data_IF_550995323053
#
_entry.id   IF_550995323053
#
_cell.length_a   1.000
_cell.length_b   1.000
_cell.length_c   1.000
_cell.angle_alpha   90.00
_cell.angle_beta   90.00
_cell.angle_gamma   90.00
#
_symmetry.space_group_name_H-M   'P 1'
#
loop_
_entity.id
_entity.type
_entity.pdbx_description
1 polymer ?
#
# COMPACT_ATOMS: atom_id res chain seq x y z
N UNK A 1 25.42 4.86 -26.50
CA UNK A 1 24.67 4.32 -26.25
C UNK A 1 24.62 3.66 -24.91
N UNK A 2 23.11 4.77 -24.39
CA UNK A 2 23.13 4.52 -22.60
C UNK A 2 22.33 3.36 -22.19
N UNK A 3 22.89 2.46 -21.61
CA UNK A 3 22.03 1.72 -20.89
C UNK A 3 20.03 1.79 -20.48
N UNK A 4 18.90 1.37 -21.31
CA UNK A 4 17.76 1.71 -21.01
C UNK A 4 17.63 1.46 -19.69
N UNK A 5 18.60 0.39 -18.63
CA UNK A 5 18.76 0.55 -16.86
C UNK A 5 19.16 1.62 -16.09
N UNK A 6 19.97 2.70 -16.69
CA UNK A 6 20.11 3.50 -16.17
C UNK A 6 19.27 4.32 -15.53
N UNK A 7 17.93 4.02 -15.48
CA UNK A 7 17.25 5.29 -14.60
C UNK A 7 17.19 4.65 -12.82
N UNK A 8 17.93 5.38 -12.42
CA UNK A 8 18.17 5.95 -10.96
C UNK A 8 16.72 5.47 -9.99
N UNK A 9 16.93 4.50 -9.27
CA UNK A 9 15.54 3.97 -8.87
C UNK A 9 15.30 4.97 -7.70
N UNK A 10 13.59 6.00 -7.91
CA UNK A 10 13.69 7.11 -7.19
C UNK A 10 14.01 7.18 -5.49
N UNK A 11 14.57 7.78 -4.86
CA UNK A 11 14.90 8.19 -4.12
C UNK A 11 13.78 7.93 -2.97
N UNK A 12 12.67 8.40 -3.49
CA UNK A 12 11.84 8.11 -2.40
C UNK A 12 11.46 6.16 -2.14
N UNK A 13 11.59 5.38 -2.83
CA UNK A 13 11.49 4.31 -3.34
C UNK A 13 12.52 3.56 -2.41
N UNK A 14 13.58 3.35 -2.66
CA UNK A 14 14.77 3.53 -1.23
C UNK A 14 14.52 3.88 0.13
N UNK A 15 13.68 4.56 0.21
CA UNK A 15 13.57 5.44 1.22
C UNK A 15 12.35 5.13 1.83
N UNK A 16 11.41 4.72 1.20
CA UNK A 16 10.33 4.21 1.57
C UNK A 16 10.36 1.88 1.67
N UNK A 17 10.81 1.37 1.06
CA UNK A 17 11.76 -0.07 1.21
C UNK A 17 12.64 -0.03 2.76
N UNK A 18 13.41 0.74 3.06
CA UNK A 18 14.34 1.12 4.27
C UNK A 18 13.21 1.19 5.41
N UNK A 19 12.14 1.42 5.38
CA UNK A 19 11.30 1.32 6.51
C UNK A 19 10.92 -0.15 7.27
N UNK A 20 10.95 -0.09 8.56
CA UNK A 20 10.70 -1.28 8.94
C UNK A 20 9.23 -1.48 8.50
N UNK A 21 8.17 -2.48 8.49
CA UNK A 21 7.53 -3.24 7.82
C UNK A 21 5.90 -2.32 8.77
N UNK A 22 6.31 -2.49 10.13
CA UNK A 22 5.38 -1.84 10.70
C UNK A 22 5.04 -0.20 10.89
N UNK A 23 5.70 0.35 10.12
CA UNK A 23 5.78 1.86 10.03
C UNK A 23 5.56 1.67 8.48
N UNK A 24 5.61 0.89 7.85
CA UNK A 24 5.30 0.87 6.03
C UNK A 24 3.49 0.80 6.26
N UNK A 25 3.26 -0.28 7.22
CA UNK A 25 1.48 -0.51 7.51
C UNK A 25 1.25 0.53 7.95
N UNK A 26 1.71 1.24 9.36
CA UNK A 26 0.77 2.44 10.19
C UNK A 26 1.00 3.61 9.44
N UNK A 27 1.82 3.83 8.15
CA UNK A 27 1.26 4.91 6.78
C UNK A 27 0.57 4.52 5.97
N UNK A 28 0.71 3.11 5.15
CA UNK A 28 -0.58 2.83 4.56
C UNK A 28 -1.89 2.60 4.76
N UNK A 29 -2.07 1.75 5.62
CA UNK A 29 -3.31 1.56 6.62
C UNK A 29 -4.59 2.29 6.37
N UNK A 30 -4.11 3.76 6.95
CA UNK A 30 -4.92 4.76 7.30
C UNK A 30 -5.91 4.96 5.80
N UNK A 31 -4.53 5.12 4.93
CA UNK A 31 -5.01 5.91 3.29
C UNK A 31 -5.49 4.67 2.51
N UNK A 32 -5.48 3.58 3.11
CA UNK A 32 -5.64 1.99 1.98
C UNK A 32 -7.47 1.58 3.23
N UNK A 33 -7.74 2.12 4.13
CA UNK A 33 -8.85 2.20 4.82
C UNK A 33 -9.86 3.16 4.40
N UNK A 34 -9.30 4.37 4.25
CA UNK A 34 -10.26 5.49 3.76
C UNK A 34 -10.50 5.29 2.42
N UNK A 35 -9.45 4.45 1.73
CA UNK A 35 -10.06 4.10 -0.19
C UNK A 35 -11.00 3.32 -0.11
N UNK A 36 -11.05 2.43 0.76
CA UNK A 36 -11.96 1.31 0.58
C UNK A 36 -13.29 1.47 1.53
N UNK A 37 -13.25 2.40 2.20
CA UNK A 37 -14.11 3.11 2.43
C UNK A 37 -14.87 3.80 1.23
N UNK A 38 -14.73 4.76 1.22
CA UNK A 38 -15.20 5.73 -0.24
C UNK A 38 -15.51 4.75 -1.46
N UNK A 39 -14.88 3.94 -1.16
CA UNK A 39 -15.24 2.77 -2.59
C UNK A 39 -16.30 2.51 -2.18
N UNK A 40 -16.73 1.58 -1.16
CA UNK A 40 -17.57 0.98 -0.32
C UNK A 40 -18.95 1.87 -0.16
N UNK A 41 -18.58 2.70 -0.32
CA UNK A 41 -19.77 4.06 0.11
C UNK A 41 -20.37 4.32 -0.98
N UNK A 42 -19.25 5.23 -2.09
CA UNK A 42 -19.76 5.65 -3.48
C UNK A 42 -20.06 4.81 -4.46
N UNK A 43 -19.43 3.76 -5.18
CA UNK A 43 -19.55 3.12 -6.50
C UNK A 43 -20.93 1.59 -5.65
N UNK A 44 -20.23 1.17 -4.36
CA UNK A 44 -21.15 -0.34 -3.77
C UNK A 44 -22.77 0.51 -3.13
N UNK A 45 -22.80 1.55 -2.79
CA UNK A 45 -23.57 2.07 -2.16
C UNK A 45 -24.06 1.02 -0.57
N UNK A 46 -23.08 0.83 -0.06
CA UNK A 46 -23.36 -0.22 0.97
C UNK A 46 -23.57 0.81 2.28
N UNK A 47 -24.56 0.17 2.88
CA UNK A 47 -24.84 0.34 4.54
C UNK A 47 -23.26 0.85 5.09
N UNK A 48 -23.44 1.91 5.85
CA UNK A 48 -22.59 2.48 6.25
C UNK A 48 -21.46 2.22 7.21
N UNK A 49 -22.34 1.28 8.51
CA UNK A 49 -21.76 0.20 9.62
C UNK A 49 -21.07 -0.92 8.64
N UNK A 50 -21.72 -1.35 7.61
CA UNK A 50 -20.41 -2.33 6.62
C UNK A 50 -19.71 -1.86 5.96
N UNK A 51 -19.95 -0.29 5.48
CA UNK A 51 -19.12 0.48 4.70
C UNK A 51 -17.37 0.44 5.30
N UNK A 52 -17.90 0.34 6.67
CA UNK A 52 -16.60 0.99 7.64
C UNK A 52 -16.06 -0.51 8.13
N UNK A 53 -16.66 -1.47 8.12
CA UNK A 53 -15.99 -2.91 8.24
C UNK A 53 -15.64 -3.50 7.44
N UNK A 54 -15.93 -3.41 6.21
CA UNK A 54 -15.26 -4.13 4.87
C UNK A 54 -13.69 -2.51 5.05
N UNK A 55 -13.87 -1.19 4.66
CA UNK A 55 -13.07 -0.61 4.43
C UNK A 55 -11.83 -0.72 5.74
N UNK A 56 -11.96 -0.89 6.92
CA UNK A 56 -11.05 -1.27 7.65
C UNK A 56 -10.15 -2.97 7.12
N UNK A 57 -11.30 -4.04 7.25
CA UNK A 57 -10.67 -5.13 6.77
C UNK A 57 -9.95 -5.70 5.64
N UNK A 58 -10.60 -4.86 4.37
CA UNK A 58 -9.73 -4.43 3.35
C UNK A 58 -8.53 -3.65 3.23
N UNK A 59 -8.82 -2.70 3.76
CA UNK A 59 -7.36 -2.00 4.04
C UNK A 59 -6.25 -2.64 4.97
N UNK A 60 -6.92 -3.67 5.66
CA UNK A 60 -6.22 -4.09 6.42
C UNK A 60 -4.97 -5.02 5.91
N UNK A 61 -6.03 -5.75 4.73
CA UNK A 61 -5.01 -6.92 3.70
C UNK A 61 -4.67 -6.26 2.93
N UNK A 62 -4.72 -4.87 2.05
CA UNK A 62 -4.19 -4.01 0.84
C UNK A 62 -3.13 -4.09 1.73
N UNK A 63 -3.28 -3.29 3.02
CA UNK A 63 -1.56 -2.64 3.82
C UNK A 63 -0.71 -3.83 3.54
N UNK A 64 -1.39 -5.22 4.35
CA UNK A 64 -0.26 -6.21 4.42
C UNK A 64 0.37 -6.80 2.71
N UNK A 65 0.04 -6.69 1.39
CA UNK A 65 -0.11 -7.04 0.34
C UNK A 65 0.94 -6.20 0.04
N UNK A 66 0.89 -4.85 0.35
CA UNK A 66 1.36 -3.57 -0.10
C UNK A 66 2.77 -3.85 0.94
N UNK A 67 3.07 -4.26 1.83
CA UNK A 67 4.02 -4.71 2.74
C UNK A 67 4.39 -5.50 2.33
N UNK A 68 4.19 -6.98 1.83
CA UNK A 68 4.66 -8.04 1.05
C UNK A 68 5.48 -7.76 -0.43
N UNK A 69 4.58 -6.97 -1.11
CA UNK A 69 5.06 -6.45 -2.50
C UNK A 69 6.29 -5.80 -2.30
N UNK A 70 6.32 -4.69 -1.46
CA UNK A 70 7.80 -3.87 -1.17
C UNK A 70 8.79 -4.59 -0.38
N UNK A 71 8.47 -5.74 0.31
CA UNK A 71 9.75 -6.73 0.79
C UNK A 71 9.78 -7.79 -0.33
N UNK A 72 9.47 -8.11 -1.20
CA UNK A 72 9.50 -8.88 -2.21
C UNK A 72 10.57 -8.06 -3.30
N UNK A 73 10.40 -6.69 -3.45
CA UNK A 73 10.78 -5.97 -4.45
C UNK A 73 12.63 -5.60 -3.68
N UNK A 74 11.98 -5.30 -2.45
CA UNK A 74 13.61 -4.96 -1.66
C UNK A 74 14.35 -6.59 -2.28
N UNK A 75 13.97 -7.71 -1.85
CA UNK A 75 14.57 -8.41 -1.58
C UNK A 75 15.43 -8.91 -3.11
N UNK A 76 14.68 -8.99 -4.21
CA UNK A 76 15.16 -8.22 -5.64
C UNK A 76 16.33 -8.02 -6.02
N UNK A 77 16.71 -6.81 -5.14
CA UNK A 77 17.40 -5.63 -5.24
C UNK A 77 18.55 -5.76 -4.76
N UNK A 78 18.80 -6.37 -3.83
CA UNK A 78 20.17 -7.10 -2.67
C UNK A 78 20.56 -8.45 -3.47
#
# INVERSE_FOLDING_TARGET
MGDPRSERTPALILWWEALETWKQLAISFPFLAVFMLLVNIGPFSQPLLRSIFYGLFEGAVLSGLLAVATATERAKRR
#
